data_IF_270425437221
#
_entry.id   IF_270425437221
#
_cell.length_a   1.000
_cell.length_b   1.000
_cell.length_c   1.000
_cell.angle_alpha   90.00
_cell.angle_beta   90.00
_cell.angle_gamma   90.00
#
_symmetry.space_group_name_H-M   'P 1'
#
loop_
_entity.id
_entity.type
_entity.pdbx_description
1 polymer ?
#
# COMPACT_ATOMS: atom_id res chain seq x y z
N UNK A 1 -5.65 -6.14 6.56
CA UNK A 1 -6.35 -7.52 6.05
C UNK A 1 -7.29 -7.08 5.10
N UNK A 2 -7.57 -7.81 3.99
CA UNK A 2 -8.63 -7.56 2.69
C UNK A 2 -9.98 -7.47 3.25
N UNK A 3 -10.91 -6.92 2.73
CA UNK A 3 -12.12 -6.76 3.28
C UNK A 3 -13.02 -8.35 2.55
N UNK A 4 -12.77 -8.02 1.11
CA UNK A 4 -13.50 -8.68 0.47
C UNK A 4 -12.97 -9.68 -0.54
N UNK A 5 -11.50 -9.95 -0.63
CA UNK A 5 -10.64 -10.46 -1.03
C UNK A 5 -11.28 -12.11 -0.40
N UNK A 6 -10.97 -12.58 0.78
CA UNK A 6 -11.79 -14.08 0.87
C UNK A 6 -12.50 -14.30 1.03
N UNK A 7 -13.37 -13.19 1.31
CA UNK A 7 -14.80 -13.77 0.49
C UNK A 7 -15.68 -13.97 -0.52
N UNK A 8 -14.48 -13.36 -1.57
CA UNK A 8 -14.97 -13.46 -2.92
C UNK A 8 -14.86 -15.16 -3.15
N UNK A 9 -13.81 -15.43 -2.59
CA UNK A 9 -13.53 -16.32 -2.57
C UNK A 9 -14.23 -17.74 -2.44
N UNK A 10 -14.89 -17.70 -1.40
CA UNK A 10 -15.61 -18.69 -0.87
C UNK A 10 -17.34 -18.86 -2.11
N UNK A 11 -17.45 -17.66 -2.21
CA UNK A 11 -18.70 -17.80 -2.97
C UNK A 11 -18.75 -17.05 -4.31
N UNK A 12 -17.97 -17.02 -4.47
CA UNK A 12 -17.98 -16.20 -5.89
C UNK A 12 -18.71 -14.64 -5.87
N UNK A 13 -18.85 -14.52 -4.51
CA UNK A 13 -19.77 -13.26 -4.45
C UNK A 13 -18.74 -12.11 -4.27
N UNK A 14 -19.54 -10.82 -5.26
CA UNK A 14 -18.57 -9.67 -4.90
C UNK A 14 -19.25 -9.03 -3.65
N UNK A 15 -18.43 -8.51 -2.59
CA UNK A 15 -19.40 -8.30 -1.32
C UNK A 15 -18.75 -6.62 -1.88
N UNK A 16 -20.30 -5.71 -1.93
CA UNK A 16 -19.93 -4.35 -1.99
C UNK A 16 -19.98 -3.24 -1.37
N UNK A 17 -20.50 -3.69 -0.05
CA UNK A 17 -21.08 -3.49 0.99
C UNK A 17 -20.27 -3.97 2.69
N UNK A 18 -19.83 -2.96 3.23
CA UNK A 18 -19.03 -2.97 4.67
C UNK A 18 -20.35 -3.59 5.64
N UNK A 19 -20.94 -4.25 5.81
CA UNK A 19 -22.07 -4.95 6.53
C UNK A 19 -22.64 -5.85 5.85
N UNK A 20 -22.39 -5.96 4.53
CA UNK A 20 -22.48 -7.69 3.76
C UNK A 20 -22.27 -8.68 4.44
N UNK A 21 -23.12 -8.96 5.60
CA UNK A 21 -22.69 -10.58 6.56
C UNK A 21 -22.67 -11.74 4.98
N UNK A 22 -21.34 -12.55 5.65
CA UNK A 22 -20.69 -13.79 4.64
C UNK A 22 -21.11 -14.72 5.31
N UNK A 23 -22.02 -15.39 5.02
CA UNK A 23 -21.77 -17.32 5.38
C UNK A 23 -20.52 -17.56 4.74
N UNK A 24 -19.77 -18.73 5.96
CA UNK A 24 -20.06 -19.24 6.79
C UNK A 24 -19.93 -18.62 8.28
N UNK A 25 -19.09 -17.55 7.99
CA UNK A 25 -18.35 -17.00 9.40
C UNK A 25 -19.46 -15.93 10.29
N UNK A 26 -20.64 -15.61 9.44
CA UNK A 26 -21.54 -14.50 10.10
C UNK A 26 -21.13 -13.32 10.04
N UNK A 27 -19.81 -12.83 9.87
CA UNK A 27 -19.30 -11.63 10.21
C UNK A 27 -19.28 -10.55 9.21
N UNK A 28 -19.06 -9.44 9.04
CA UNK A 28 -19.41 -8.26 8.55
C UNK A 28 -17.31 -7.73 8.03
N UNK A 29 -17.48 -7.22 6.63
CA UNK A 29 -15.77 -6.71 6.36
C UNK A 29 -16.01 -5.73 7.52
N UNK A 30 -16.49 -4.99 8.05
CA UNK A 30 -16.35 -3.79 8.65
C UNK A 30 -16.32 -4.25 10.88
N UNK A 31 -17.12 -5.47 11.03
CA UNK A 31 -16.34 -5.95 12.26
C UNK A 31 -14.99 -6.88 11.57
N UNK A 32 -14.89 -7.11 10.70
CA UNK A 32 -13.38 -8.03 10.92
C UNK A 32 -12.47 -6.35 10.51
N UNK A 33 -12.85 -5.45 10.53
CA UNK A 33 -11.82 -4.27 10.04
C UNK A 33 -11.83 -3.68 11.50
N UNK A 34 -12.74 -3.68 12.14
CA UNK A 34 -12.78 -3.02 12.99
C UNK A 34 -11.71 -3.83 14.59
N UNK A 35 -12.19 -5.21 14.39
CA UNK A 35 -11.47 -6.11 15.27
C UNK A 35 -10.11 -6.05 14.98
N UNK A 36 -9.65 -5.82 13.90
CA UNK A 36 -7.87 -6.09 13.70
C UNK A 36 -7.48 -4.74 14.32
N UNK A 37 -8.43 -3.13 13.65
CA UNK A 37 -7.85 -2.14 14.43
C UNK A 37 -7.82 -2.27 15.52
N UNK A 38 -8.80 -2.74 16.44
CA UNK A 38 -8.65 -3.01 17.88
C UNK A 38 -7.79 -3.79 18.29
N UNK A 39 -7.08 -5.16 17.96
CA UNK A 39 -6.34 -5.95 18.47
C UNK A 39 -4.78 -4.54 18.39
N UNK A 40 -4.56 -4.64 16.92
CA UNK A 40 -3.22 -3.63 16.65
C UNK A 40 -3.20 -2.47 17.61
N UNK A 41 -4.39 -2.19 18.19
CA UNK A 41 -3.91 -0.83 19.15
C UNK A 41 -3.99 -1.28 20.43
N UNK A 42 -4.70 -2.16 20.51
CA UNK A 42 -4.83 -3.03 21.98
C UNK A 42 -3.65 -3.64 22.56
N UNK A 43 -2.81 -4.26 21.84
CA UNK A 43 -1.56 -4.81 21.89
C UNK A 43 -0.47 -4.11 21.91
N UNK A 44 -0.66 -2.37 21.57
CA UNK A 44 0.37 -2.04 21.69
C UNK A 44 1.07 -1.70 20.32
N UNK A 45 0.85 -2.56 18.92
CA UNK A 45 1.37 -2.86 18.10
C UNK A 45 2.47 -1.57 17.36
N UNK A 46 4.05 -1.74 17.18
CA UNK A 46 4.40 -0.32 16.05
C UNK A 46 4.08 -0.22 15.38
N UNK A 47 3.57 -1.26 14.35
CA UNK A 47 2.92 -0.55 13.32
C UNK A 47 1.19 -0.53 13.65
N UNK A 48 0.52 0.49 12.43
CA UNK A 48 -1.03 0.03 12.61
C UNK A 48 -1.15 -1.19 11.45
N UNK A 49 -2.47 -1.85 11.87
CA UNK A 49 -2.93 -2.76 11.05
C UNK A 49 -3.13 -2.01 9.55
N UNK A 50 -2.60 -2.57 8.03
CA UNK A 50 -2.46 -2.64 6.79
C UNK A 50 -3.98 -2.90 6.45
N UNK A 51 -4.86 -2.07 5.74
CA UNK A 51 -6.04 -2.54 5.38
C UNK A 51 -6.01 -2.62 4.06
N UNK A 52 -6.15 -3.39 2.95
CA UNK A 52 -6.65 -3.33 1.46
C UNK A 52 -8.21 -3.28 1.65
N UNK A 53 -8.76 -1.88 1.40
CA UNK A 53 -10.47 -1.46 1.37
C UNK A 53 -11.14 -2.35 0.57
N UNK A 54 -12.66 -2.56 0.72
CA UNK A 54 -12.96 -3.73 -0.55
C UNK A 54 -13.58 -2.97 -1.98
N UNK A 55 -13.64 -3.38 -2.45
CA UNK A 55 -14.14 -2.79 -3.44
C UNK A 55 -12.97 -2.84 -4.84
N UNK A 56 -11.67 -3.37 -4.54
CA UNK A 56 -10.13 -2.73 -5.14
C UNK A 56 -10.62 -2.54 -6.94
N UNK A 57 -10.41 -1.60 -7.56
CA UNK A 57 -10.73 -1.16 -8.58
C UNK A 57 -12.06 -1.32 -9.17
N UNK A 58 -13.35 -1.29 -8.60
CA UNK A 58 -14.61 -0.98 -8.68
C UNK A 58 -14.28 0.69 -9.30
N UNK A 59 -15.49 1.12 -9.93
CA UNK A 59 -15.90 2.52 -10.00
C UNK A 59 -16.21 2.55 -8.73
N UNK A 60 -16.58 3.90 -8.19
CA UNK A 60 -17.47 4.17 -7.03
C UNK A 60 -16.87 3.80 -6.15
N UNK A 61 -15.76 3.03 -5.58
CA UNK A 61 -15.09 2.26 -4.74
C UNK A 61 -14.52 3.31 -3.29
N UNK A 62 -14.59 4.80 -3.84
CA UNK A 62 -14.25 5.34 -2.87
C UNK A 62 -14.72 5.94 -1.73
N UNK A 63 -16.26 5.76 -1.74
CA UNK A 63 -17.51 5.77 -0.53
C UNK A 63 -16.95 4.62 0.38
N UNK A 64 -16.75 3.53 -0.15
CA UNK A 64 -16.94 2.25 0.71
C UNK A 64 -15.23 2.61 1.53
N UNK A 65 -13.97 2.80 0.81
CA UNK A 65 -12.55 3.73 1.44
C UNK A 65 -13.16 4.83 2.18
N UNK A 66 -13.72 5.43 2.04
CA UNK A 66 -13.93 6.73 3.36
C UNK A 66 -14.73 5.94 4.75
N UNK A 67 -15.46 4.59 3.96
CA UNK A 67 -16.19 4.56 5.23
C UNK A 67 -15.21 3.54 6.30
N UNK A 68 -14.41 2.94 5.20
CA UNK A 68 -13.39 2.05 5.87
C UNK A 68 -12.14 2.85 6.87
N UNK A 69 -12.19 3.95 6.34
CA UNK A 69 -11.38 5.01 7.22
C UNK A 69 -11.98 5.49 8.60
N UNK A 70 -12.83 5.85 8.20
CA UNK A 70 -14.19 6.28 9.32
C UNK A 70 -14.45 5.09 10.82
N UNK A 71 -13.71 3.76 10.42
CA UNK A 71 -13.72 2.71 11.19
C UNK A 71 -13.01 2.72 12.30
N UNK A 72 -11.94 3.46 11.74
CA UNK A 72 -10.80 3.78 12.73
C UNK A 72 -11.09 4.50 14.29
N UNK A 73 -12.12 5.79 14.00
CA UNK A 73 -12.66 6.25 14.94
C UNK A 73 -11.80 6.94 15.88
N UNK A 74 -10.38 7.32 15.10
CA UNK A 74 -9.32 8.34 15.64
C UNK A 74 -8.33 7.42 16.12
N UNK A 75 -8.07 5.97 16.22
CA UNK A 75 -7.31 5.21 16.25
C UNK A 75 -6.18 4.93 15.14
N UNK A 76 -5.41 4.34 14.88
CA UNK A 76 -4.27 4.09 14.30
C UNK A 76 -4.72 3.09 13.02
N UNK A 77 -4.59 3.75 11.49
CA UNK A 77 -5.04 2.98 10.63
C UNK A 77 -4.26 2.99 9.84
N UNK A 78 -3.86 2.37 8.23
CA UNK A 78 -3.11 2.24 7.67
C UNK A 78 -3.76 1.64 6.01
N UNK A 79 -4.07 2.42 5.24
CA UNK A 79 -5.02 2.08 3.67
C UNK A 79 -3.14 1.91 3.03
N UNK A 80 -3.79 0.67 2.70
CA UNK A 80 -2.57 0.31 1.75
C UNK A 80 -3.17 0.44 -0.15
N UNK A 81 -1.95 1.06 -0.61
CA UNK A 81 -2.09 1.21 -1.99
C UNK A 81 -3.42 2.03 -2.52
N UNK A 82 -4.05 2.93 -1.33
CA UNK A 82 -5.05 3.66 -1.56
C UNK A 82 -5.77 4.49 -2.80
N UNK A 83 -4.29 4.42 -3.86
CA UNK A 83 -5.06 4.74 -5.30
C UNK A 83 -5.78 3.98 -5.70
N UNK A 84 -6.06 2.49 -5.64
CA UNK A 84 -7.10 1.44 -6.20
C UNK A 84 -8.24 1.52 -5.69
N UNK A 85 -8.52 2.01 -4.70
CA UNK A 85 -9.44 2.52 -4.14
C UNK A 85 -9.66 4.17 -4.15
N UNK A 86 -9.39 5.23 -5.21
CA UNK A 86 -10.24 6.03 -4.99
C UNK A 86 -10.67 6.57 -6.38
N UNK A 87 -11.29 5.72 -6.62
CA UNK A 87 -12.12 5.61 -7.82
C UNK A 87 -13.90 6.18 -7.68
N UNK A 88 -14.60 7.24 -8.68
CA UNK A 88 -15.46 7.61 -8.49
C UNK A 88 -16.35 7.21 -9.75
N UNK A 89 -17.30 7.45 -9.40
CA UNK A 89 -18.32 7.11 -11.57
C UNK A 89 -19.12 8.28 -12.15
N UNK A 90 -19.23 8.43 -13.25
CA UNK A 90 -19.94 9.35 -13.89
C UNK A 90 -21.12 9.18 -13.73
N UNK A 91 -21.72 9.99 -13.44
CA UNK A 91 -23.16 9.87 -13.01
C UNK A 91 -23.86 9.29 -14.96
N UNK A 92 -24.86 8.21 -14.53
CA UNK A 92 -26.08 7.81 -15.80
C UNK A 92 -25.07 7.01 -16.86
N UNK A 93 -23.70 7.25 -16.47
CA UNK A 93 -22.65 5.86 -17.17
C UNK A 93 -22.77 4.96 -16.90
N UNK A 94 -22.20 3.61 -17.66
CA UNK A 94 -21.82 2.20 -16.80
C UNK A 94 -21.17 2.87 -15.52
N UNK A 95 -20.73 1.24 -14.79
CA UNK A 95 -19.70 1.70 -13.56
C UNK A 95 -18.71 1.06 -14.00
N UNK A 96 -18.48 1.23 -15.71
CA UNK A 96 -17.02 0.88 -15.98
C UNK A 96 -16.08 1.85 -16.64
N UNK A 97 -16.77 3.19 -16.38
CA UNK A 97 -15.66 4.63 -16.67
C UNK A 97 -16.04 5.63 -15.05
N UNK A 98 -14.87 4.50 -14.73
CA UNK A 98 -14.21 5.07 -13.39
C UNK A 98 -13.72 6.67 -13.48
N UNK A 99 -13.66 7.60 -12.26
CA UNK A 99 -12.61 9.12 -12.47
C UNK A 99 -12.49 9.07 -11.65
N UNK A 100 -11.36 10.61 -11.18
CA UNK A 100 -10.68 10.05 -10.24
C UNK A 100 -11.89 11.28 -9.19
N UNK A 101 -11.28 10.51 -7.24
CA UNK A 101 -11.90 10.63 -6.35
C UNK A 101 -11.13 11.42 -5.13
N UNK A 102 -9.43 11.41 -5.67
CA UNK A 102 -8.42 11.29 -4.87
C UNK A 102 -8.62 12.53 -3.68
N UNK A 103 -9.16 13.76 -4.35
CA UNK A 103 -9.67 14.96 -3.99
C UNK A 103 -10.06 14.82 -2.45
N UNK A 104 -11.23 13.85 -2.38
CA UNK A 104 -12.29 13.70 -1.18
C UNK A 104 -11.33 12.87 -0.47
N UNK A 105 -10.36 11.74 -0.66
CA UNK A 105 -9.31 10.75 -0.02
C UNK A 105 -8.66 11.36 0.47
N UNK A 106 -8.21 12.39 -0.51
CA UNK A 106 -6.69 13.68 0.73
C UNK A 106 -7.51 14.16 0.91
N UNK A 107 -8.30 14.83 1.25
CA UNK A 107 -9.39 15.57 2.62
C UNK A 107 -9.26 15.04 3.17
N UNK A 108 -9.67 13.62 3.53
CA UNK A 108 -9.63 13.12 4.60
C UNK A 108 -8.57 12.56 5.76
N UNK A 109 -7.89 11.82 4.63
CA UNK A 109 -6.15 11.60 5.25
C UNK A 109 -6.12 12.63 5.40
N UNK A 110 -5.84 14.21 5.10
CA UNK A 110 -4.83 15.39 5.85
C UNK A 110 -5.84 15.65 7.32
N UNK A 111 -7.19 15.23 6.96
CA UNK A 111 -7.77 16.03 8.22
C UNK A 111 -7.92 14.48 9.40
N UNK A 112 -7.50 13.37 9.28
CA UNK A 112 -7.41 12.76 10.04
C UNK A 112 -6.11 11.84 10.57
N UNK A 113 -5.68 12.95 11.74
CA UNK A 113 -4.31 12.02 12.08
C UNK A 113 -4.11 10.89 12.16
N UNK A 114 -4.95 9.73 12.75
CA UNK A 114 -4.71 8.41 13.23
C UNK A 114 -4.52 7.37 11.70
N UNK A 115 -5.04 8.31 10.66
CA UNK A 115 -4.95 7.68 8.91
C UNK A 115 -3.92 8.13 8.66
N UNK A 116 -3.43 6.69 7.94
CA UNK A 116 -2.12 6.95 6.68
C UNK A 116 -2.46 5.72 5.82
N UNK A 117 -1.55 6.29 4.83
CA UNK A 117 -1.93 5.91 3.20
C UNK A 117 -0.67 5.31 2.57
N UNK A 118 -0.12 4.30 2.10
CA UNK A 118 0.78 4.39 0.73
C UNK A 118 -0.19 4.41 -0.34
N UNK A 119 0.54 5.11 -1.73
CA UNK A 119 -0.28 5.35 -2.48
C UNK A 119 -0.27 4.66 -3.56
N UNK A 120 0.40 3.45 -3.46
CA UNK A 120 0.15 2.13 -4.78
C UNK A 120 0.68 3.05 -6.41
N UNK A 121 1.41 4.12 -6.64
CA UNK A 121 0.91 4.81 -8.06
C UNK A 121 1.57 3.52 -8.92
N UNK A 122 0.34 3.62 -9.80
CA UNK A 122 0.99 3.34 -10.86
C UNK A 122 1.83 4.11 -11.91
N UNK A 123 3.15 3.88 -12.99
CA UNK A 123 4.21 3.80 -13.61
C UNK A 123 3.72 3.24 -14.62
N UNK A 124 3.99 3.87 -16.03
CA UNK A 124 3.66 3.47 -17.30
C UNK A 124 5.14 2.40 -17.40
N UNK A 125 4.44 1.30 -18.37
CA UNK A 125 5.40 0.39 -18.20
C UNK A 125 5.14 -1.24 -17.93
N UNK A 126 5.92 -1.92 -18.23
CA UNK A 126 5.82 -3.85 -17.54
C UNK A 126 5.73 -3.47 -15.88
N UNK A 127 4.63 -3.93 -15.87
CA UNK A 127 4.58 -4.92 -14.08
C UNK A 127 4.00 -6.21 -14.34
N UNK A 128 3.70 -6.61 -12.70
CA UNK A 128 3.98 -8.14 -13.12
C UNK A 128 2.72 -8.07 -12.22
N UNK A 129 1.36 -8.29 -12.19
CA UNK A 129 -0.05 -8.54 -11.14
C UNK A 129 -0.98 -8.51 -10.99
N UNK A 130 -1.96 -8.08 -11.15
CA UNK A 130 -3.41 -7.81 -10.60
C UNK A 130 -3.85 -6.62 -11.35
N UNK A 131 -3.89 -6.23 -11.88
CA UNK A 131 -4.60 -5.52 -12.84
C UNK A 131 -4.92 -4.10 -11.82
N UNK A 132 -5.96 -4.33 -11.11
CA UNK A 132 -6.66 -3.49 -9.90
C UNK A 132 -7.77 -3.05 -10.90
N UNK A 133 -8.23 -3.30 -11.76
CA UNK A 133 -9.07 -3.63 -12.70
C UNK A 133 -10.24 -4.42 -12.91
N UNK A 134 -11.58 -4.31 -11.46
CA UNK A 134 -12.13 -5.26 -11.69
C UNK A 134 -12.89 -5.81 -12.69
N UNK A 135 -13.85 -5.66 -13.65
CA UNK A 135 -13.83 -5.96 -14.91
C UNK A 135 -13.38 -6.58 -15.43
N UNK A 136 -11.85 -6.65 -15.85
CA UNK A 136 -11.05 -7.34 -16.63
C UNK A 136 -10.45 -8.68 -15.53
N UNK A 137 -10.33 -8.27 -14.27
CA UNK A 137 -10.11 -9.69 -13.49
C UNK A 137 -11.39 -10.60 -13.55
N UNK A 138 -12.56 -9.99 -13.62
CA UNK A 138 -13.50 -10.66 -13.25
C UNK A 138 -13.79 -11.67 -14.82
N UNK A 139 -13.29 -10.97 -16.18
CA UNK A 139 -13.27 -11.43 -17.74
C UNK A 139 -11.87 -12.49 -17.17
N UNK A 140 -11.07 -12.50 -16.79
CA UNK A 140 -10.02 -13.28 -16.65
C UNK A 140 -10.66 -14.40 -15.86
N UNK A 141 -11.46 -14.41 -15.13
CA UNK A 141 -11.46 -15.61 -14.43
C UNK A 141 -12.98 -16.12 -14.85
N UNK A 142 -13.62 -15.79 -15.57
CA UNK A 142 -14.61 -16.19 -16.37
C UNK A 142 -13.91 -17.26 -17.61
N UNK A 143 -12.96 -16.53 -18.20
CA UNK A 143 -12.64 -17.33 -19.14
C UNK A 143 -11.39 -18.44 -18.89
N UNK A 144 -10.53 -17.96 -17.89
CA UNK A 144 -9.49 -18.90 -17.29
C UNK A 144 -9.87 -19.97 -16.28
N UNK A 145 -11.27 -20.01 -16.19
CA UNK A 145 -11.30 -20.48 -14.60
C UNK A 145 -10.71 -20.57 -13.47
N UNK A 146 -9.54 -19.59 -13.47
CA UNK A 146 -8.36 -19.99 -12.57
C UNK A 146 -8.79 -18.48 -11.56
N UNK A 147 -8.31 -19.13 -10.43
CA UNK A 147 -7.88 -18.47 -9.04
C UNK A 147 -7.83 -17.12 -9.02
N UNK A 148 -7.84 -16.21 -9.83
CA UNK A 148 -7.85 -14.68 -9.26
C UNK A 148 -8.63 -14.41 -8.10
N UNK A 149 -9.62 -15.04 -7.56
CA UNK A 149 -10.72 -15.42 -6.75
C UNK A 149 -11.34 -16.40 -6.15
N UNK A 150 -10.37 -17.24 -5.75
CA UNK A 150 -10.37 -18.31 -4.95
C UNK A 150 -9.78 -18.32 -3.11
N UNK A 151 -11.25 -18.92 -2.78
CA UNK A 151 -10.39 -18.96 -1.11
C UNK A 151 -8.82 -19.67 -1.23
N UNK A 152 -8.61 -20.40 -2.05
CA UNK A 152 -7.56 -21.22 -1.75
C UNK A 152 -6.60 -20.88 -2.38
N UNK A 153 -6.58 -19.75 -3.44
CA UNK A 153 -5.31 -18.92 -3.58
C UNK A 153 -4.66 -18.28 -3.10
N UNK A 154 -5.72 -17.31 -2.42
CA UNK A 154 -5.60 -16.46 -1.33
C UNK A 154 -4.84 -16.90 -0.35
N UNK A 155 -5.20 -17.12 0.10
CA UNK A 155 -4.63 -18.38 1.47
C UNK A 155 -3.18 -19.09 1.50
N UNK A 156 -3.63 -19.72 0.15
CA UNK A 156 -1.87 -20.86 0.20
C UNK A 156 -0.81 -20.25 -0.60
N UNK A 157 -1.06 -19.13 -1.67
CA UNK A 157 -0.12 -18.94 -2.26
C UNK A 157 -0.22 -17.36 -2.62
N UNK A 158 -1.62 -16.82 -2.30
CA UNK A 158 -1.53 -15.50 -2.52
C UNK A 158 -2.17 -15.32 -3.96
N UNK A 159 -2.79 -14.07 -4.89
CA UNK A 159 -3.23 -13.94 -6.16
C UNK A 159 -2.39 -14.46 -6.88
N UNK A 160 -2.79 -14.92 -8.45
CA UNK A 160 -2.09 -14.76 -9.70
C UNK A 160 -1.32 -14.15 -10.40
N UNK A 161 -0.18 -14.24 -10.67
CA UNK A 161 0.60 -12.72 -11.44
C UNK A 161 0.37 -13.00 -12.46
N UNK A 162 0.19 -11.90 -13.43
CA UNK A 162 -0.03 -11.53 -14.41
C UNK A 162 0.86 -10.91 -15.33
N UNK A 163 1.90 -11.08 -16.22
CA UNK A 163 2.47 -9.78 -16.81
C UNK A 163 1.43 -8.85 -17.55
N UNK A 164 1.87 -8.03 -17.15
CA UNK A 164 0.71 -6.57 -17.64
C UNK A 164 1.54 -5.64 -18.23
N UNK A 165 0.95 -4.55 -18.47
CA UNK A 165 1.87 -3.41 -19.54
C UNK A 165 0.92 -1.82 -18.98
N UNK A 166 1.23 -1.25 -18.51
CA UNK A 166 0.06 -0.01 -18.52
C UNK A 166 1.00 1.23 -19.09
N UNK A 167 0.11 1.66 -20.05
CA UNK A 167 -0.12 2.66 -21.02
C UNK A 167 -0.92 3.72 -21.17
N UNK A 168 -0.07 4.76 -21.41
CA UNK A 168 -0.51 6.17 -21.21
C UNK A 168 -1.71 6.33 -21.81
N UNK A 169 -1.42 5.60 -23.09
CA UNK A 169 -3.05 6.01 -24.22
C UNK A 169 -4.35 5.43 -23.53
N UNK A 170 -4.45 4.53 -22.78
CA UNK A 170 -5.12 3.47 -22.39
C UNK A 170 -6.18 4.41 -21.16
N UNK A 171 -7.19 4.35 -21.52
CA UNK A 171 -8.22 5.34 -20.49
C UNK A 171 -7.65 5.20 -19.17
N UNK A 172 -8.19 3.80 -18.75
CA UNK A 172 -8.00 3.66 -17.27
C UNK A 172 -6.69 3.56 -16.25
N UNK A 173 -5.49 3.25 -17.52
CA UNK A 173 -4.44 3.05 -16.80
C UNK A 173 -3.80 4.90 -16.66
N UNK A 174 -4.30 5.84 -17.28
CA UNK A 174 -4.25 6.82 -17.33
C UNK A 174 -4.41 7.74 -16.31
N UNK A 175 -5.74 7.27 -16.16
CA UNK A 175 -6.78 8.05 -14.87
C UNK A 175 -6.06 7.58 -13.43
N UNK A 176 -5.59 6.30 -13.59
CA UNK A 176 -4.93 5.63 -12.25
C UNK A 176 -3.74 5.87 -12.13
N UNK A 177 -2.76 6.31 -13.20
CA UNK A 177 -1.68 7.50 -13.31
C UNK A 177 -1.65 8.53 -12.15
N UNK A 178 -2.84 9.22 -13.05
CA UNK A 178 -3.41 10.69 -12.20
C UNK A 178 -3.55 10.46 -10.80
N UNK A 179 -4.28 9.43 -10.52
CA UNK A 179 -4.99 9.28 -9.43
C UNK A 179 -3.31 9.57 -8.69
N UNK A 180 -3.01 8.72 -8.54
CA UNK A 180 -1.69 8.35 -7.64
C UNK A 180 -0.58 9.84 -7.33
N UNK A 181 -0.53 10.60 -8.55
CA UNK A 181 -0.11 11.76 -8.85
C UNK A 181 -1.13 13.23 -8.12
N UNK A 182 -1.77 12.41 -8.15
CA UNK A 182 -3.28 13.87 -7.34
C UNK A 182 -3.11 13.51 -5.81
N UNK A 183 -3.16 12.14 -5.59
CA UNK A 183 -2.99 11.98 -4.13
C UNK A 183 -1.70 12.44 -3.26
N UNK A 184 -0.54 12.55 -3.84
CA UNK A 184 0.66 13.34 -3.25
C UNK A 184 0.40 14.72 -3.40
N UNK A 185 -0.08 15.04 -4.72
CA UNK A 185 0.36 16.76 -4.78
C UNK A 185 -0.88 17.44 -4.00
N UNK A 186 -1.93 16.43 -3.57
CA UNK A 186 -3.18 16.83 -2.32
C UNK A 186 -2.83 16.53 -1.10
N UNK A 187 -1.75 15.76 -0.76
CA UNK A 187 -1.66 15.67 0.72
C UNK A 187 -0.81 16.94 1.17
N UNK A 188 -0.90 17.66 2.06
CA UNK A 188 -0.88 18.87 3.38
C UNK A 188 0.56 18.51 4.05
N UNK A 189 0.23 17.44 4.31
CA UNK A 189 1.39 16.61 5.33
C UNK A 189 2.25 14.99 4.85
N UNK A 190 3.30 15.43 4.23
CA UNK A 190 4.01 14.21 4.00
C UNK A 190 4.31 13.06 4.54
N UNK A 191 4.02 13.11 6.14
CA UNK A 191 3.77 12.19 6.81
C UNK A 191 2.85 11.54 6.76
N UNK A 192 1.55 11.92 5.86
CA UNK A 192 0.24 11.28 5.74
C UNK A 192 0.34 10.07 4.79
N UNK A 193 0.72 10.26 3.68
CA UNK A 193 1.00 9.61 2.14
C UNK A 193 2.62 8.71 2.16
N UNK A 194 2.70 7.70 2.22
CA UNK A 194 4.01 7.14 1.47
C UNK A 194 4.04 6.52 0.50
N UNK A 195 5.14 6.62 0.26
CA UNK A 195 5.99 6.33 -1.46
C UNK A 195 5.62 5.01 -1.62
N UNK A 196 4.62 4.46 -2.81
CA UNK A 196 4.67 2.92 -2.98
C UNK A 196 4.18 2.79 -4.40
N UNK A 197 4.98 2.15 -5.03
CA UNK A 197 4.33 1.29 -6.11
C UNK A 197 3.48 -0.08 -5.94
N UNK A 198 3.21 -0.39 -4.60
CA UNK A 198 2.47 -0.85 -4.70
C UNK A 198 2.91 -2.43 -5.58
N UNK A 199 4.56 -2.27 -5.35
CA UNK A 199 5.68 -3.32 -6.41
C UNK A 199 5.36 -4.78 -6.20
N UNK A 200 4.88 -5.60 -7.17
CA UNK A 200 5.33 -4.85 -8.54
C UNK A 200 3.97 -3.99 -9.33
N UNK A 201 2.76 -4.10 -8.59
CA UNK A 201 1.44 -4.22 -9.06
C UNK A 201 1.36 -2.80 -10.09
N UNK A 202 1.42 -1.45 -9.11
CA UNK A 202 1.19 -0.79 -10.14
C UNK A 202 2.95 -0.33 -11.07
N UNK A 203 3.57 -0.42 -10.43
CA UNK A 203 4.96 -0.36 -11.21
C UNK A 203 6.30 -1.20 -10.13
N UNK A 204 7.13 -1.64 -10.73
CA UNK A 204 8.75 -2.20 -10.34
C UNK A 204 9.03 -0.84 -9.65
N UNK A 205 9.91 -1.18 -8.79
CA UNK A 205 10.84 0.09 -8.00
C UNK A 205 11.71 0.74 -8.43
N UNK A 206 12.13 -0.13 -9.48
CA UNK A 206 12.59 0.90 -10.70
C UNK A 206 12.51 1.68 -11.13
N UNK A 207 10.97 2.07 -11.38
CA UNK A 207 10.33 3.18 -11.60
C UNK A 207 10.28 4.30 -10.52
N UNK A 208 11.16 4.29 -9.28
CA UNK A 208 10.53 5.35 -8.25
C UNK A 208 11.71 6.33 -8.87
N UNK A 209 12.71 6.54 -9.07
CA UNK A 209 12.89 7.69 -9.68
C UNK A 209 12.77 8.43 -10.52
N UNK A 210 11.92 8.26 -11.81
CA UNK A 210 10.98 8.65 -12.40
C UNK A 210 9.64 9.23 -11.54
N UNK A 211 8.97 8.04 -10.72
CA UNK A 211 7.99 8.96 -10.26
C UNK A 211 8.43 9.86 -8.75
N UNK A 212 9.68 9.92 -8.63
CA UNK A 212 10.11 11.24 -7.59
C UNK A 212 10.27 11.84 -8.53
N UNK A 213 10.70 11.96 -9.92
CA UNK A 213 11.12 13.24 -10.69
C UNK A 213 9.73 14.07 -10.37
N UNK A 214 8.47 13.15 -11.17
CA UNK A 214 7.43 13.65 -11.14
C UNK A 214 6.47 14.45 -10.41
N UNK A 215 7.17 14.17 -9.08
CA UNK A 215 6.69 14.78 -7.53
C UNK A 215 7.44 16.14 -7.66
N UNK A 216 8.78 16.48 -8.04
CA UNK A 216 9.80 17.22 -8.00
C UNK A 216 9.64 18.33 -9.05
N UNK A 217 9.85 17.88 -10.15
CA UNK A 217 9.45 18.85 -11.51
C UNK A 217 8.01 18.93 -11.73
N UNK A 218 8.02 20.24 -11.89
CA UNK A 218 6.17 20.29 -12.52
C UNK A 218 6.33 20.34 -14.11
N UNK A 219 7.57 20.83 -14.81
CA UNK A 219 7.68 20.77 -16.11
C UNK A 219 7.72 19.52 -17.03
N UNK A 220 8.65 18.81 -16.23
CA UNK A 220 8.51 17.32 -16.52
C UNK A 220 7.33 16.63 -16.60
N UNK A 221 6.64 16.79 -15.21
CA UNK A 221 5.19 16.55 -15.03
C UNK A 221 4.13 16.85 -16.19
N UNK A 222 4.32 18.00 -16.64
CA UNK A 222 3.64 18.81 -17.88
C UNK A 222 3.79 18.32 -19.24
N UNK A 223 4.85 17.98 -19.01
CA UNK A 223 5.86 16.72 -20.94
C UNK A 223 5.14 15.98 -20.74
N UNK A 224 4.85 15.12 -19.91
CA UNK A 224 4.67 13.95 -19.42
C UNK A 224 3.29 13.58 -19.61
N UNK A 225 2.18 14.75 -19.23
CA UNK A 225 0.80 14.55 -19.14
C UNK A 225 0.66 15.11 -20.70
N UNK A 226 0.80 15.69 -21.60
CA UNK A 226 0.38 15.88 -23.04
C UNK A 226 1.01 15.15 -23.49
N UNK A 227 1.29 13.61 -23.16
CA UNK A 227 1.19 12.28 -23.75
C UNK A 227 -0.13 11.06 -23.75
N UNK A 228 0.20 11.44 -22.09
CA UNK A 228 -1.00 10.16 -21.60
C UNK A 228 -2.63 11.14 -21.58
N UNK A 229 -3.42 9.95 -22.23
CA UNK A 229 -4.78 10.26 -22.91
C UNK A 229 -5.74 11.33 -22.13
N UNK A 230 -6.02 11.95 -22.95
CA UNK A 230 -6.66 13.64 -22.50
C UNK A 230 -7.65 13.30 -21.29
N UNK A 231 -9.00 12.52 -22.06
CA UNK A 231 -10.15 12.27 -21.78
C UNK A 231 -10.04 11.61 -20.01
N UNK A 232 -8.54 10.82 -19.89
CA UNK A 232 -8.35 10.24 -18.24
C UNK A 232 -8.17 11.64 -17.45
N UNK A 233 -7.11 12.39 -18.11
CA UNK A 233 -7.03 13.57 -17.45
C UNK A 233 -7.72 14.43 -16.91
N UNK A 234 -9.00 14.69 -17.87
CA UNK A 234 -10.31 15.29 -17.61
C UNK A 234 -11.07 14.89 -16.39
N UNK A 235 -11.03 14.04 -16.30
CA UNK A 235 -11.78 13.11 -15.74
C UNK A 235 -11.10 12.93 -14.05
N UNK A 236 -9.97 13.09 -14.20
CA UNK A 236 -9.00 13.72 -12.42
C UNK A 236 -8.73 15.30 -12.39
N UNK A 237 -8.23 15.21 -11.23
CA UNK A 237 -7.95 16.56 -10.51
C UNK A 237 -6.75 17.18 -10.47
N UNK A 238 -5.92 16.38 -11.68
CA UNK A 238 -4.51 16.58 -11.82
C UNK A 238 -4.18 17.83 -11.85
N UNK A 239 -4.68 18.76 -12.52
CA UNK A 239 -4.70 19.79 -13.50
C UNK A 239 -4.67 20.91 -12.57
N UNK A 240 -5.58 20.61 -11.80
CA UNK A 240 -5.82 21.79 -10.16
C UNK A 240 -4.64 21.66 -9.87
N UNK A 241 -4.00 20.46 -9.23
CA UNK A 241 -2.91 20.60 -7.86
C UNK A 241 -1.44 20.82 -8.75
N UNK A 242 -1.55 21.28 -9.93
CA UNK A 242 -0.14 21.43 -10.90
C UNK A 242 0.74 21.96 -9.93
N UNK A 243 0.49 22.91 -9.33
CA UNK A 243 1.55 24.04 -8.54
C UNK A 243 2.42 23.31 -7.76
N UNK A 244 2.04 22.28 -7.07
CA UNK A 244 2.72 21.81 -5.94
C UNK A 244 3.98 20.85 -6.57
N UNK A 245 5.05 21.14 -5.76
CA UNK A 245 6.43 20.53 -6.24
C UNK A 245 6.74 20.17 -4.67
N UNK A 246 7.28 18.86 -4.67
CA UNK A 246 8.38 18.27 -3.42
C UNK A 246 9.74 18.54 -3.05
N UNK A 247 10.09 19.08 -2.13
CA UNK A 247 11.16 18.91 -1.65
C UNK A 247 12.40 18.26 -1.59
N UNK A 248 13.53 18.08 -1.69
CA UNK A 248 13.98 16.97 -1.15
C UNK A 248 14.02 16.29 0.64
N UNK A 249 13.50 17.09 1.01
CA UNK A 249 13.07 17.18 2.41
C UNK A 249 12.34 16.44 2.69
N UNK A 250 10.76 16.61 1.61
CA UNK A 250 9.60 16.00 1.86
C UNK A 250 10.03 14.63 0.86
N UNK A 251 10.34 14.39 0.14
CA UNK A 251 11.14 12.92 -0.67
C UNK A 251 11.42 12.34 0.42
N UNK A 252 12.83 12.70 1.62
CA UNK A 252 13.21 11.86 2.20
C UNK A 252 12.24 11.60 3.32
N UNK A 253 11.14 12.30 3.88
CA UNK A 253 10.24 11.72 4.47
C UNK A 253 9.15 10.83 4.06
N UNK A 254 8.85 10.94 2.83
CA UNK A 254 7.65 9.92 2.02
C UNK A 254 9.03 8.60 1.82
N UNK A 255 9.58 8.84 1.67
CA UNK A 255 10.61 7.42 1.01
C UNK A 255 11.48 6.72 2.13
N UNK A 256 11.28 7.78 3.27
CA UNK A 256 12.44 6.90 4.47
C UNK A 256 12.16 7.25 5.59
N UNK A 257 11.74 8.54 6.39
CA UNK A 257 11.44 8.16 7.72
C UNK A 257 10.07 8.07 8.00
N UNK A 258 9.07 8.43 7.19
CA UNK A 258 7.87 7.80 7.02
C UNK A 258 7.48 6.58 6.70
N UNK A 259 8.23 5.73 6.19
CA UNK A 259 7.88 4.31 6.25
C UNK A 259 8.62 3.80 7.63
N UNK A 260 9.68 4.16 8.04
CA UNK A 260 10.43 3.98 9.66
C UNK A 260 9.44 3.96 10.23
N UNK A 261 8.88 5.10 10.88
CA UNK A 261 8.21 5.06 11.54
C UNK A 261 6.93 4.77 11.30
N UNK A 262 6.10 4.69 10.44
CA UNK A 262 4.95 3.49 10.32
C UNK A 262 5.38 2.19 10.77
N UNK A 263 6.42 1.53 10.25
CA UNK A 263 6.58 0.14 11.11
C UNK A 263 6.91 -0.08 12.29
N UNK A 264 7.12 1.09 12.47
CA UNK A 264 7.59 1.35 14.54
C UNK A 264 9.08 1.34 14.78
N UNK A 265 9.99 1.45 13.60
CA UNK A 265 11.77 1.15 13.34
C UNK A 265 11.84 2.65 14.27
N UNK A 266 12.34 2.71 15.21
CA UNK A 266 12.52 3.98 16.40
C UNK A 266 14.02 4.45 15.67
N UNK A 267 14.94 3.22 15.23
CA UNK A 267 16.49 3.29 15.20
C UNK A 267 16.66 3.76 13.94
N UNK A 268 15.21 3.67 12.76
CA UNK A 268 15.67 3.88 11.17
C UNK A 268 15.35 4.89 10.70
N UNK A 269 15.77 5.45 9.43
CA UNK A 269 14.69 6.51 8.74
C UNK A 269 15.36 8.14 9.33
N UNK A 270 16.72 8.19 10.20
CA UNK A 270 17.04 9.15 10.53
C UNK A 270 18.38 9.13 10.70
N UNK A 271 19.01 10.56 10.76
CA UNK A 271 20.48 10.51 11.10
C UNK A 271 20.26 11.05 12.34
N UNK A 272 20.11 10.77 12.92
CA UNK A 272 20.27 11.02 14.70
C UNK A 272 21.14 9.90 15.74
N UNK A 273 21.30 10.63 16.67
CA UNK A 273 22.45 9.72 17.76
C UNK A 273 21.57 8.94 18.22
N UNK A 274 21.97 7.26 17.63
CA UNK A 274 20.91 5.59 18.14
C UNK A 274 20.57 5.57 17.18
N UNK A 275 20.39 5.93 15.73
CA UNK A 275 20.00 5.26 14.33
C UNK A 275 21.38 4.44 14.00
N UNK A 276 20.38 3.39 13.28
CA UNK A 276 21.26 2.53 12.25
C UNK A 276 22.01 3.36 11.50
N UNK A 277 23.19 3.10 11.05
CA UNK A 277 23.96 3.62 9.95
C UNK A 277 23.71 3.10 8.61
N UNK A 278 22.31 3.13 8.39
CA UNK A 278 21.92 3.03 6.77
C UNK A 278 21.68 4.41 6.09
N UNK A 279 22.57 4.75 5.42
CA UNK A 279 22.68 5.80 5.08
C UNK A 279 23.24 5.72 3.06
N UNK A 280 22.47 6.61 2.66
CA UNK A 280 22.34 6.78 1.20
C UNK A 280 22.68 7.99 0.60
N UNK A 281 24.08 8.12 -0.30
CA UNK A 281 24.08 9.57 -0.75
C UNK A 281 23.88 9.86 -1.90
N UNK A 282 23.28 10.86 -2.49
CA UNK A 282 23.68 11.14 -3.70
C UNK A 282 24.12 12.64 -3.97
N UNK A 283 24.61 12.49 -5.51
CA UNK A 283 25.12 13.33 -6.00
C UNK A 283 23.97 14.66 -6.59
N UNK A 284 23.44 15.89 -5.89
CA UNK A 284 22.59 16.60 -6.62
C UNK A 284 22.53 17.04 -7.77
N UNK A 285 21.49 16.61 -8.87
CA UNK A 285 21.50 17.38 -9.90
C UNK A 285 20.42 17.58 -10.38
N UNK A 286 20.30 18.55 -11.50
CA UNK A 286 18.89 18.81 -12.22
C UNK A 286 17.63 18.03 -12.34
N UNK A 287 18.49 17.04 -13.30
CA UNK A 287 17.66 15.47 -13.41
C UNK A 287 17.33 15.24 -12.53
N UNK A 288 16.04 15.19 -11.66
CA UNK A 288 15.37 14.53 -10.49
C UNK A 288 16.08 12.56 -10.30
N UNK A 289 15.48 12.21 -11.73
CA UNK A 289 15.34 10.94 -11.99
C UNK A 289 16.93 10.19 -12.22
N UNK A 290 17.69 10.76 -13.14
CA UNK A 290 19.47 10.73 -13.16
C UNK A 290 19.82 10.36 -11.62
N UNK A 291 19.46 11.96 -10.80
CA UNK A 291 19.96 11.82 -9.36
C UNK A 291 19.89 10.40 -8.61
N UNK A 292 18.34 9.74 -8.48
CA UNK A 292 17.50 9.35 -7.96
C UNK A 292 18.21 7.80 -8.08
N UNK A 293 17.96 7.51 -9.53
CA UNK A 293 18.37 6.24 -9.81
C UNK A 293 20.16 5.52 -9.62
N UNK A 294 21.10 6.40 -9.24
CA UNK A 294 22.14 6.24 -9.07
C UNK A 294 23.03 6.92 -7.79
N UNK A 295 22.50 6.13 -7.06
CA UNK A 295 22.88 6.80 -5.43
C UNK A 295 24.99 6.11 -5.84
N UNK A 296 25.46 7.60 -5.01
CA UNK A 296 27.03 7.18 -5.40
C UNK A 296 27.69 6.83 -3.72
N UNK A 297 26.93 6.76 -3.03
CA UNK A 297 27.33 5.48 -1.78
C UNK A 297 26.01 5.35 -1.28
N UNK A 298 26.30 3.99 -0.32
CA UNK A 298 25.28 3.19 0.35
C UNK A 298 26.33 2.69 1.13
N UNK A 299 25.58 2.69 2.66
CA UNK A 299 26.13 2.50 4.26
C UNK A 299 24.88 1.31 4.45
N UNK A 300 24.95 0.46 4.45
CA UNK A 300 24.01 -0.57 5.61
C UNK A 300 24.55 -1.01 6.68
N UNK A 301 24.05 -0.74 7.92
CA UNK A 301 24.65 -1.14 9.01
C UNK A 301 25.65 -1.13 9.12
N UNK A 302 26.39 0.30 8.97
CA UNK A 302 27.81 0.59 9.00
C UNK A 302 29.35 0.03 7.92
N UNK A 303 28.28 -0.83 6.72
CA UNK A 303 29.25 -1.37 5.76
C UNK A 303 29.04 -0.59 4.69
N UNK A 304 30.37 -0.27 4.07
CA UNK A 304 30.10 0.61 2.68
C UNK A 304 29.54 -0.89 1.47
N UNK A 305 28.58 -0.70 0.96
CA UNK A 305 27.55 -1.28 0.12
C UNK A 305 28.02 -1.01 -1.53
N UNK A 306 27.93 0.67 -1.41
CA UNK A 306 28.29 0.66 -3.01
C UNK A 306 29.35 2.15 -2.49
N UNK A 307 30.05 2.02 -3.30
CA UNK A 307 30.94 3.46 -2.99
C UNK A 307 31.42 3.94 -4.73
N UNK A 308 31.03 4.66 -5.08
CA UNK A 308 31.23 5.69 -6.47
C UNK A 308 30.28 5.39 -7.69
N UNK A 309 28.79 4.59 -7.14
CA UNK A 309 27.76 3.91 -8.39
C UNK A 309 28.46 2.23 -8.68
N UNK A 310 29.58 1.81 -7.50
CA UNK A 310 29.68 0.39 -8.09
C UNK A 310 29.98 -0.30 -6.42
N UNK A 311 29.52 -1.41 -7.00
CA UNK A 311 29.15 -2.54 -5.93
C UNK A 311 30.30 -3.05 -5.29
N UNK A 312 30.38 -3.23 -4.09
CA UNK A 312 31.35 -3.45 -3.12
C UNK A 312 31.30 -4.74 -2.23
N UNK A 313 30.30 -4.52 -1.91
CA UNK A 313 30.13 -5.26 -0.34
C UNK A 313 28.57 -6.31 -0.74
N UNK A 314 28.09 -7.50 -0.44
CA UNK A 314 26.86 -8.25 0.01
C UNK A 314 26.53 -7.88 1.44
N UNK A 315 25.75 -7.64 1.72
CA UNK A 315 24.80 -7.25 3.31
C UNK A 315 23.45 -7.92 3.49
N UNK A 316 23.88 -8.82 4.20
CA UNK A 316 22.34 -9.67 4.96
C UNK A 316 22.02 -8.82 5.93
N UNK A 317 20.40 -8.58 5.26
CA UNK A 317 19.31 -7.72 6.33
C UNK A 317 19.06 -8.51 7.51
N UNK A 318 18.43 -8.42 8.25
CA UNK A 318 17.66 -8.53 9.44
C UNK A 318 16.10 -8.59 9.40
N UNK A 319 15.72 -9.73 9.73
CA UNK A 319 14.00 -10.28 9.78
C UNK A 319 13.58 -9.73 11.03
N UNK A 320 13.11 -8.27 11.02
CA UNK A 320 11.57 -7.80 11.99
C UNK A 320 10.76 -7.66 12.19
N UNK A 321 10.26 -8.09 13.27
CA UNK A 321 9.09 -8.90 13.82
C UNK A 321 8.81 -8.55 15.06
N UNK A 322 7.29 -8.68 15.02
CA UNK A 322 6.68 -8.70 16.73
C UNK A 322 6.29 -9.84 17.58
N UNK A 323 6.44 -9.81 18.75
CA UNK A 323 6.10 -11.10 19.31
C UNK A 323 4.95 -10.57 20.47
N UNK A 324 3.38 -10.34 20.11
CA UNK A 324 2.84 -10.09 21.27
C UNK A 324 2.19 -10.79 22.08
N UNK A 325 2.45 -10.99 23.62
CA UNK A 325 1.78 -11.84 24.37
C UNK A 325 0.33 -11.96 24.37
N UNK A 326 -0.08 -13.72 24.42
CA UNK A 326 -1.88 -13.79 24.04
C UNK A 326 -1.69 -15.36 25.21
N UNK A 327 -3.05 -15.14 24.57
CA UNK A 327 -3.25 -16.43 25.77
C UNK A 327 -3.16 -17.77 24.84
N UNK A 328 -2.90 -19.05 25.08
CA UNK A 328 -2.69 -19.41 24.23
C UNK A 328 -3.50 -20.89 24.46
N UNK A 329 -4.50 -20.49 25.61
CA UNK A 329 -5.57 -21.47 25.32
C UNK A 329 -6.57 -21.47 24.24
N UNK A 330 -6.44 -20.17 23.50
CA UNK A 330 -7.47 -19.82 22.49
C UNK A 330 -6.93 -21.22 20.89
N UNK A 331 -5.67 -21.64 20.99
CA UNK A 331 -5.37 -22.11 20.02
C UNK A 331 -6.21 -23.62 20.32
N UNK A 332 -6.77 -23.69 20.97
CA UNK A 332 -7.16 -25.16 20.59
C UNK A 332 -9.25 -24.90 20.49
N UNK A 333 -9.51 -23.30 20.46
CA UNK A 333 -10.57 -23.36 20.04
C UNK A 333 -10.60 -23.16 18.44
N UNK A 334 -9.29 -22.51 17.91
CA UNK A 334 -8.85 -22.44 16.21
C UNK A 334 -8.46 -23.15 16.08
N UNK A 335 -7.77 -24.36 16.34
CA UNK A 335 -6.94 -25.64 15.56
C UNK A 335 -8.34 -25.96 14.80
N UNK A 336 -9.60 -26.66 15.71
CA UNK A 336 -10.40 -27.40 15.15
C UNK A 336 -11.32 -26.98 13.78
N UNK A 337 -11.59 -25.01 13.92
CA UNK A 337 -12.21 -24.54 12.67
C UNK A 337 -10.79 -24.50 11.73
N UNK A 338 -9.50 -23.91 12.11
CA UNK A 338 -8.50 -24.12 10.91
C UNK A 338 -8.41 -25.19 10.20
N UNK A 339 -8.76 -26.31 10.83
CA UNK A 339 -8.53 -27.67 10.12
C UNK A 339 -9.92 -28.11 9.17
N UNK A 340 -11.01 -27.75 9.43
CA UNK A 340 -12.21 -27.85 8.51
C UNK A 340 -11.97 -26.72 7.71
N UNK A 341 -11.61 -25.12 7.47
CA UNK A 341 -11.54 -24.77 6.46
C UNK A 341 -10.33 -24.29 5.64
N UNK A 342 -9.20 -24.89 6.12
CA UNK A 342 -7.96 -24.63 5.23
C UNK A 342 -7.56 -25.78 4.92
N UNK A 343 -6.63 -25.91 3.80
CA UNK A 343 -5.74 -26.54 3.48
C UNK A 343 -4.49 -26.86 3.57
N UNK A 344 -3.29 -25.77 4.63
CA UNK A 344 -2.97 -25.92 5.51
C UNK A 344 -2.92 -26.39 7.10
N UNK A 345 -2.57 -27.28 8.05
CA UNK A 345 -3.08 -27.69 9.23
C UNK A 345 -2.68 -26.74 10.21
N UNK A 346 -3.11 -26.61 11.33
CA UNK A 346 -2.99 -25.51 12.30
C UNK A 346 -1.54 -25.43 12.78
N UNK A 347 -0.54 -26.90 12.83
CA UNK A 347 0.07 -27.01 13.03
C UNK A 347 2.15 -26.87 12.32
N UNK A 348 1.38 -26.44 10.58
CA UNK A 348 2.55 -26.45 10.14
C UNK A 348 2.31 -24.27 9.99
N UNK A 349 1.41 -23.70 10.41
CA UNK A 349 1.43 -22.12 10.50
C UNK A 349 2.13 -21.56 10.89
N UNK A 350 2.76 -21.78 12.95
CA UNK A 350 3.47 -20.88 12.86
C UNK A 350 4.97 -21.09 12.66
N UNK A 351 5.85 -19.99 12.33
CA UNK A 351 6.84 -20.07 11.59
C UNK A 351 8.17 -20.22 12.76
N UNK A 352 8.93 -21.37 13.37
CA UNK A 352 9.35 -21.78 13.97
C UNK A 352 10.97 -20.74 13.56
N UNK A 353 11.01 -20.66 15.06
CA UNK A 353 12.41 -19.45 15.29
C UNK A 353 13.57 -19.90 14.32
N UNK A 354 13.70 -21.25 14.15
CA UNK A 354 15.07 -22.00 13.88
C UNK A 354 15.10 -20.99 12.22
N UNK A 355 14.00 -20.85 11.56
CA UNK A 355 14.12 -20.39 10.47
C UNK A 355 14.23 -18.54 10.59
N UNK A 356 14.14 -18.18 11.62
CA UNK A 356 14.65 -16.92 12.05
C UNK A 356 15.88 -16.39 11.86
N UNK A 357 16.46 -16.42 10.97
CA UNK A 357 18.13 -16.11 11.00
C UNK A 357 18.22 -14.46 10.84
N UNK A 358 19.18 -14.12 11.98
CA UNK A 358 19.61 -12.71 11.98
C UNK A 358 18.30 -11.58 11.83
N UNK A 359 17.42 -12.44 13.02
CA UNK A 359 15.91 -11.48 13.51
C UNK A 359 16.21 -10.55 14.71
N UNK A 360 15.29 -9.75 14.32
CA UNK A 360 15.31 -8.74 15.64
C UNK A 360 14.27 -8.31 16.08
N UNK A 361 13.54 -8.64 17.34
CA UNK A 361 12.64 -8.10 17.94
C UNK A 361 11.97 -6.60 17.71
N UNK A 362 10.98 -6.23 17.68
CA UNK A 362 10.51 -4.74 17.85
C UNK A 362 9.63 -4.79 18.90
N UNK A 363 9.89 -3.86 19.89
CA UNK A 363 8.93 -3.86 20.86
C UNK A 363 7.34 -3.77 20.41
N UNK A 364 6.65 -4.30 22.09
CA UNK A 364 5.04 -3.84 21.63
C UNK A 364 4.93 -2.63 22.46
N UNK A 365 4.11 -1.81 22.70
CA UNK A 365 3.75 -0.96 24.02
C UNK A 365 2.60 -0.93 24.15
N UNK A 366 1.94 -1.81 24.55
CA UNK A 366 0.64 -2.06 25.28
C UNK A 366 0.11 -0.80 25.85
N UNK A 367 -1.15 -0.11 25.86
CA UNK A 367 -1.82 0.64 26.57
C UNK A 367 -1.26 2.29 25.78
N UNK A 368 -0.48 2.26 25.04
CA UNK A 368 -0.18 3.59 23.97
C UNK A 368 -1.54 4.06 23.35
N UNK A 369 -2.60 3.92 23.95
CA UNK A 369 -3.83 4.39 23.34
C UNK A 369 -3.82 6.18 22.85
N UNK A 370 -3.42 5.91 21.51
CA UNK A 370 -3.71 7.09 20.54
C UNK A 370 -3.29 8.49 20.65
N UNK A 371 -1.97 8.69 21.29
CA UNK A 371 -0.82 9.94 20.88
C UNK A 371 0.03 9.46 20.07
N UNK A 372 -0.27 10.18 18.56
CA UNK A 372 0.93 10.13 17.87
C UNK A 372 2.24 10.72 18.32
N UNK A 373 3.53 10.27 18.65
CA UNK A 373 4.18 10.56 19.23
C UNK A 373 5.11 11.82 18.38
N UNK A 374 4.94 13.24 18.94
CA UNK A 374 5.07 14.93 18.44
C UNK A 374 6.31 14.52 17.74
#
# INVERSE_FOLDING_TARGET
>A
PGGDEAWKGHRNANITALDARIDPFDLTPRQVIAAFIDAANTLGLPHPVHIHCNNLGHSGNFETTLETMRIAEGRRAHITHIQFHSYGSVAGKSRDNPTSRARDIAEFVNTHPGISADVGAVMFGRSTSMTAVAPLAYMLRRFGGHKWVNADTEMESGCGIVPFTYQDRVYTNALQWAIGLELFLRSTDPWRMVFSTDHPNGGTFMSYPALIRLLMDRDYRKEQMAHVNQEALDHSGLRECMVSEYSLYEIAIITRARPARLLGLADKGHLGVGADEDITIYEEAEDKEAMFAAPRYIIKDGELVIEDHEFRADHEGRLLHVAPEYDSAIEQVIEPFFEDYYSIRFANYPVSERYLHHHQLVPTAPGASGAAPT
#
